data_IF_269699481673
#
_entry.id   IF_269699481673
#
_cell.length_a   1.000
_cell.length_b   1.000
_cell.length_c   1.000
_cell.angle_alpha   90.00
_cell.angle_beta   90.00
_cell.angle_gamma   90.00
#
_symmetry.space_group_name_H-M   'P 1'
#
loop_
_entity.id
_entity.type
_entity.pdbx_description
1 polymer ?
#
# COMPACT_ATOMS: atom_id res chain seq x y z
N UNK A 1 -7.64 -11.99 -2.66
CA UNK A 1 -5.82 -12.04 -2.59
C UNK A 1 -5.37 -11.73 -1.60
N UNK A 2 -4.71 -12.73 -0.96
CA UNK A 2 -3.85 -13.04 -0.07
C UNK A 2 -2.41 -12.78 -0.12
N UNK A 3 -1.32 -11.68 -0.68
CA UNK A 3 0.15 -11.61 -0.38
C UNK A 3 0.64 -11.33 0.78
N UNK A 4 2.07 -12.00 1.10
CA UNK A 4 2.86 -11.58 2.57
C UNK A 4 4.00 -10.53 1.66
N UNK A 5 4.06 -9.77 2.40
CA UNK A 5 4.95 -8.62 1.94
C UNK A 5 5.90 -8.60 3.59
N UNK A 6 5.63 -9.22 4.33
CA UNK A 6 6.38 -9.06 5.65
C UNK A 6 8.13 -8.82 5.92
N UNK A 7 8.30 -9.91 5.06
CA UNK A 7 9.89 -9.61 4.91
C UNK A 7 10.02 -8.48 4.33
N UNK A 8 9.14 -7.95 2.85
CA UNK A 8 9.95 -6.46 1.92
C UNK A 8 10.06 -5.84 3.25
N UNK A 9 9.00 -5.40 3.58
CA UNK A 9 8.34 -4.23 4.82
C UNK A 9 9.79 -4.57 5.91
N UNK A 10 9.99 -5.23 6.45
CA UNK A 10 10.92 -5.61 7.68
C UNK A 10 12.57 -5.15 6.89
N UNK A 11 12.70 -5.56 5.37
CA UNK A 11 13.87 -5.32 4.96
C UNK A 11 14.00 -3.25 4.35
N UNK A 12 12.87 -3.12 3.93
CA UNK A 12 12.96 -2.05 3.50
C UNK A 12 13.00 -0.90 4.94
N UNK A 13 12.22 -1.08 5.98
CA UNK A 13 12.94 -0.09 7.18
C UNK A 13 13.26 -0.45 7.65
N UNK A 14 14.69 -1.84 7.66
CA UNK A 14 15.45 -2.12 8.27
C UNK A 14 16.60 -1.14 7.90
N UNK A 15 16.82 -1.03 6.42
CA UNK A 15 17.73 0.41 5.79
C UNK A 15 18.19 1.71 6.09
N UNK A 16 16.85 2.45 6.75
CA UNK A 16 16.85 3.55 7.65
C UNK A 16 17.22 3.49 8.66
N UNK A 17 17.59 4.61 9.14
CA UNK A 17 18.08 5.20 10.85
C UNK A 17 17.00 5.08 11.47
N UNK A 18 16.76 4.44 12.80
CA UNK A 18 15.74 4.53 14.02
C UNK A 18 14.45 5.86 13.78
N UNK A 19 15.44 7.25 13.84
CA UNK A 19 15.19 8.29 13.49
C UNK A 19 13.59 8.99 12.33
N UNK A 20 14.63 7.94 11.00
CA UNK A 20 13.68 8.00 9.81
C UNK A 20 12.73 7.15 10.21
N UNK A 21 13.01 5.98 10.44
CA UNK A 21 11.82 4.74 10.51
C UNK A 21 10.11 5.46 10.83
N UNK A 22 10.39 5.85 11.86
CA UNK A 22 8.81 6.26 12.47
C UNK A 22 8.09 7.34 11.45
N UNK A 23 9.00 8.52 11.14
CA UNK A 23 8.31 9.25 9.81
C UNK A 23 7.89 8.68 8.95
N UNK A 24 8.48 7.89 7.92
CA UNK A 24 8.61 7.14 6.87
C UNK A 24 7.39 5.95 6.90
N UNK A 25 7.00 5.37 8.29
CA UNK A 25 6.09 4.55 8.61
C UNK A 25 4.41 5.52 8.58
N UNK A 26 4.58 6.09 9.34
CA UNK A 26 3.21 7.68 9.30
C UNK A 26 2.85 7.57 7.87
N UNK A 27 3.81 8.17 7.53
CA UNK A 27 3.47 8.87 5.86
C UNK A 27 3.00 7.92 4.58
N UNK A 28 3.66 6.52 5.02
CA UNK A 28 3.11 5.57 4.24
C UNK A 28 1.57 4.88 4.82
N UNK A 29 1.30 4.33 6.33
CA UNK A 29 0.29 4.23 6.83
C UNK A 29 -0.58 5.05 6.21
N UNK A 30 -0.04 6.57 6.19
CA UNK A 30 -1.27 7.70 5.87
C UNK A 30 -2.16 7.81 4.12
N UNK A 31 -1.00 7.23 3.43
CA UNK A 31 -0.80 7.28 2.57
C UNK A 31 -2.04 5.94 2.17
N UNK A 32 -1.63 4.65 2.60
CA UNK A 32 -2.72 3.55 2.32
C UNK A 32 -4.14 4.09 3.11
N UNK A 33 -4.40 4.75 4.41
CA UNK A 33 -5.57 5.45 4.68
C UNK A 33 -6.29 6.10 3.59
N UNK A 34 -5.38 7.01 3.00
CA UNK A 34 -6.20 7.80 1.96
C UNK A 34 -6.53 6.92 0.71
N UNK A 35 -6.20 6.12 0.38
CA UNK A 35 -6.29 5.51 -0.62
C UNK A 35 -7.63 4.68 -0.32
N UNK A 36 -7.51 3.93 0.37
CA UNK A 36 -8.82 3.46 0.91
C UNK A 36 -10.23 4.12 1.09
N UNK A 37 -9.84 5.19 2.21
CA UNK A 37 -10.64 6.28 1.81
C UNK A 37 -11.58 6.41 0.28
N UNK A 38 -10.51 6.84 0.09
CA UNK A 38 -10.76 7.16 -1.59
C UNK A 38 -11.62 5.95 -2.34
N UNK A 39 -11.46 5.03 -2.41
CA UNK A 39 -12.31 3.83 -2.84
C UNK A 39 -13.35 3.83 -2.68
N UNK A 40 -13.75 4.04 -1.37
CA UNK A 40 -15.26 4.13 -1.02
C UNK A 40 -15.95 5.83 -2.20
N UNK A 41 -15.70 6.39 -2.52
CA UNK A 41 -15.57 7.56 -3.42
C UNK A 41 -15.72 7.38 -5.41
N UNK A 42 -15.31 6.40 -5.85
CA UNK A 42 -15.05 5.97 -6.63
C UNK A 42 -16.44 5.35 -7.64
N UNK A 43 -16.35 6.31 -7.96
CA UNK A 43 -17.69 6.54 -9.49
C UNK A 43 -17.91 5.70 -10.88
N UNK A 44 -16.30 6.47 -11.27
CA UNK A 44 -16.10 5.73 -12.45
C UNK A 44 -14.92 5.49 -12.80
N UNK A 45 -13.95 5.27 -14.09
CA UNK A 45 -12.80 4.16 -14.25
C UNK A 45 -11.65 4.97 -14.00
N UNK A 46 -11.94 6.62 -14.35
CA UNK A 46 -10.93 7.19 -14.14
C UNK A 46 -10.24 7.43 -12.76
N UNK A 47 -11.27 7.38 -11.76
CA UNK A 47 -10.72 7.72 -10.40
C UNK A 47 -10.47 6.38 -10.04
N UNK A 48 -10.81 5.41 -10.55
CA UNK A 48 -10.16 3.57 -10.39
C UNK A 48 -8.66 3.51 -10.72
N UNK A 49 -8.57 4.27 -11.94
CA UNK A 49 -7.08 4.23 -12.46
C UNK A 49 -5.68 5.13 -11.39
N UNK A 50 -6.45 6.60 -10.98
CA UNK A 50 -5.68 7.22 -10.58
C UNK A 50 -5.24 6.60 -9.17
N UNK A 51 -6.56 5.90 -8.36
CA UNK A 51 -6.17 4.82 -7.29
C UNK A 51 -5.58 4.00 -7.65
N UNK A 52 -5.16 3.29 -8.57
CA UNK A 52 -4.26 2.54 -9.27
C UNK A 52 -3.01 2.64 -9.16
N UNK A 53 -3.16 4.18 -9.72
CA UNK A 53 -1.90 4.68 -10.15
C UNK A 53 -0.61 5.16 -8.53
N UNK A 54 -2.04 5.66 -8.01
CA UNK A 54 -1.05 5.67 -6.24
C UNK A 54 -1.20 4.51 -5.63
N UNK A 55 -1.18 3.77 -5.94
CA UNK A 55 -1.03 2.07 -5.48
C UNK A 55 0.27 2.01 -5.87
N UNK A 56 0.12 1.96 -7.17
CA UNK A 56 1.46 1.56 -7.62
C UNK A 56 2.90 1.96 -7.60
N UNK A 57 2.31 3.59 -7.01
CA UNK A 57 3.48 4.10 -6.63
C UNK A 57 4.13 3.42 -4.89
N UNK A 58 3.16 3.64 -4.02
CA UNK A 58 3.38 2.70 -2.91
C UNK A 58 3.98 1.55 -3.30
N UNK A 59 3.75 0.96 -4.17
CA UNK A 59 4.21 -0.62 -3.68
C UNK A 59 5.35 -0.95 -4.55
N UNK A 60 5.87 0.36 -5.46
CA UNK A 60 7.31 0.43 -6.04
C UNK A 60 8.11 1.48 -4.80
N UNK A 61 7.79 1.72 -4.39
CA UNK A 61 8.32 2.47 -3.18
C UNK A 61 8.89 1.63 -1.90
N UNK A 62 8.11 0.43 -2.09
CA UNK A 62 8.16 -0.92 -1.02
C UNK A 62 8.77 -1.65 -1.87
N UNK A 63 9.16 -1.87 -3.42
CA UNK A 63 10.32 -2.34 -3.69
C UNK A 63 9.32 -3.50 -4.15
N UNK A 64 7.83 -3.20 -4.11
CA UNK A 64 7.02 -4.92 -4.29
C UNK A 64 6.77 -4.85 -6.11
N UNK A 65 6.64 -5.96 -6.92
CA UNK A 65 6.43 -6.42 -8.21
C UNK A 65 5.00 -6.59 -8.47
N UNK A 66 4.18 -5.44 -7.88
CA UNK A 66 2.90 -5.94 -8.16
C UNK A 66 1.62 -5.13 -9.30
N UNK A 67 2.87 -4.17 -10.04
CA UNK A 67 2.04 -3.82 -11.24
C UNK A 67 1.39 -4.16 -12.02
N UNK A 68 1.71 -5.34 -12.24
CA UNK A 68 0.73 -6.18 -13.22
C UNK A 68 -0.43 -6.50 -12.58
N UNK A 69 -0.12 -7.03 -11.67
CA UNK A 69 -1.77 -7.37 -10.74
C UNK A 69 -2.47 -6.20 -10.54
N UNK A 70 -1.89 -5.30 -10.46
CA UNK A 70 -2.77 -3.94 -10.42
C UNK A 70 -3.32 -3.52 -11.31
N UNK A 71 -2.69 -2.95 -12.51
CA UNK A 71 -3.12 -3.53 -13.82
C UNK A 71 -4.53 -3.95 -13.88
N UNK A 72 -4.13 -5.08 -13.66
CA UNK A 72 -5.40 -6.15 -14.01
C UNK A 72 -6.46 -6.19 -13.35
N UNK A 73 -6.87 -5.65 -11.70
CA UNK A 73 -7.84 -5.12 -11.37
C UNK A 73 -8.94 -4.33 -11.99
N UNK A 74 -10.45 -5.29 -12.27
CA UNK A 74 -11.39 -4.54 -13.08
C UNK A 74 -12.42 -4.32 -12.22
N UNK A 75 -12.42 -4.07 -10.68
CA UNK A 75 -13.22 -3.80 -9.87
C UNK A 75 -12.58 -2.91 -8.70
N UNK A 76 -13.44 -2.38 -8.42
CA UNK A 76 -13.07 -1.15 -7.01
C UNK A 76 -12.68 -2.05 -5.40
N UNK A 77 -13.52 -3.34 -5.51
CA UNK A 77 -13.29 -4.24 -4.46
C UNK A 77 -11.93 -4.95 -4.80
N UNK A 78 -11.57 -5.24 -5.51
CA UNK A 78 -10.20 -5.83 -5.97
C UNK A 78 -8.83 -4.92 -5.26
N UNK A 79 -9.57 -3.87 -5.54
CA UNK A 79 -8.39 -2.59 -5.40
C UNK A 79 -8.49 -2.22 -3.96
N UNK A 80 -9.49 -2.22 -3.25
CA UNK A 80 -9.81 -1.86 -1.63
C UNK A 80 -9.38 -3.00 -0.87
N UNK A 81 -9.42 -4.23 -1.29
CA UNK A 81 -9.41 -5.85 -0.34
C UNK A 81 -7.67 -5.48 -0.68
N UNK A 82 -6.70 -5.31 -2.07
CA UNK A 82 -5.09 -5.55 -1.70
C UNK A 82 -4.83 -4.03 -0.86
N UNK A 83 -5.68 -2.82 -0.57
CA UNK A 83 -4.91 -1.81 0.05
C UNK A 83 -5.18 -2.29 1.45
N UNK A 84 -6.20 -2.71 2.10
CA UNK A 84 -6.46 -3.20 3.34
C UNK A 84 -5.51 -4.53 3.79
N UNK A 85 -4.85 -5.13 2.94
CA UNK A 85 -4.25 -6.37 2.79
C UNK A 85 -2.73 -5.83 3.17
N UNK A 86 -2.21 -5.00 2.19
CA UNK A 86 -0.93 -4.12 2.33
C UNK A 86 -0.96 -3.04 4.05
N UNK A 87 -1.98 -2.34 3.96
CA UNK A 87 -2.43 -1.63 5.35
C UNK A 87 -1.96 -2.69 6.70
N UNK A 88 -2.84 -3.76 6.71
CA UNK A 88 -2.92 -4.66 7.52
C UNK A 88 -1.44 -5.15 8.02
N UNK A 89 -0.29 -5.40 6.95
CA UNK A 89 1.17 -5.61 7.29
C UNK A 89 1.90 -4.73 7.83
N UNK A 90 1.79 -3.55 6.82
CA UNK A 90 2.30 -2.02 7.71
C UNK A 90 1.83 -2.20 8.58
N UNK A 91 0.70 -2.17 9.32
CA UNK A 91 0.42 -1.74 10.76
C UNK A 91 0.68 -2.94 11.52
N UNK A 92 1.25 -3.81 11.16
CA UNK A 92 1.66 -5.41 11.65
C UNK A 92 3.22 -4.89 12.00
N UNK A 93 3.77 -4.40 11.53
CA UNK A 93 5.18 -4.09 11.91
C UNK A 93 5.64 -2.95 12.79
N UNK A 94 4.09 -1.93 13.09
CA UNK A 94 4.74 -0.57 14.39
C UNK A 94 5.55 -1.37 15.57
N UNK A 95 5.07 -2.07 16.29
CA UNK A 95 6.23 -2.34 17.19
C UNK A 95 7.49 -3.04 17.03
N UNK A 96 8.18 -3.04 15.67
CA UNK A 96 9.44 -3.57 15.41
C UNK A 96 10.13 -2.29 14.62
N UNK A 97 9.89 -0.90 14.60
CA UNK A 97 10.02 -0.09 13.86
C UNK A 97 11.29 0.57 15.01
#
# INVERSE_FOLDING_TARGET
MNIDISDSLRHFFGRYSEERRLPLYRALVEELVNIHQQTALVDNDEKLNALKHQLKGICRYLSLALDEQINMMATLGQLHCLTDNIYGQVAAIEDEL
#
